data_IF_900236335117
#
_entry.id   IF_900236335117
#
_cell.length_a   1.000
_cell.length_b   1.000
_cell.length_c   1.000
_cell.angle_alpha   90.00
_cell.angle_beta   90.00
_cell.angle_gamma   90.00
#
_symmetry.space_group_name_H-M   'P 1'
#
loop_
_entity.id
_entity.type
_entity.pdbx_description
1 polymer ?
#
# COMPACT_ATOMS: atom_id res chain seq x y z
N UNK A 1 23.32 -7.52 -19.41
CA UNK A 1 21.60 -7.02 -19.43
C UNK A 1 21.16 -8.03 -18.74
N UNK A 2 21.28 -9.65 -18.67
CA UNK A 2 20.60 -10.55 -17.65
C UNK A 2 20.46 -10.58 -16.80
N UNK A 3 21.32 -9.75 -15.59
CA UNK A 3 21.33 -9.62 -14.56
C UNK A 3 20.04 -8.48 -14.16
N UNK A 4 19.74 -7.62 -15.17
CA UNK A 4 18.76 -6.50 -14.91
C UNK A 4 17.34 -7.46 -14.99
N UNK A 5 17.03 -7.70 -16.16
CA UNK A 5 15.90 -8.71 -16.42
C UNK A 5 15.41 -9.53 -15.32
N UNK A 6 16.27 -9.92 -14.89
CA UNK A 6 15.92 -11.42 -13.25
C UNK A 6 15.91 -10.27 -12.44
N UNK A 7 16.51 -9.28 -11.78
CA UNK A 7 16.10 -8.33 -10.99
C UNK A 7 15.09 -7.97 -11.01
N UNK A 8 14.67 -6.93 -12.40
CA UNK A 8 13.10 -6.79 -12.65
C UNK A 8 11.78 -7.47 -12.30
N UNK A 9 11.93 -8.71 -12.73
CA UNK A 9 11.49 -10.13 -12.78
C UNK A 9 11.09 -10.06 -11.94
N UNK A 10 11.85 -10.39 -10.94
CA UNK A 10 11.85 -10.93 -9.11
C UNK A 10 10.88 -9.91 -8.88
N UNK A 11 11.47 -8.28 -9.06
CA UNK A 11 10.54 -7.19 -8.57
C UNK A 11 9.27 -6.98 -8.51
N UNK A 12 8.71 -7.34 -10.16
CA UNK A 12 7.64 -7.41 -10.54
C UNK A 12 7.05 -8.35 -9.64
N UNK A 13 7.70 -9.89 -9.63
CA UNK A 13 6.68 -10.89 -9.02
C UNK A 13 6.42 -10.62 -7.23
N UNK A 14 7.45 -10.24 -7.14
CA UNK A 14 7.10 -9.82 -5.13
C UNK A 14 6.06 -8.77 -5.37
N UNK A 15 5.93 -7.69 -6.18
CA UNK A 15 5.08 -6.62 -6.13
C UNK A 15 3.63 -7.47 -6.60
N UNK A 16 3.10 -8.12 -7.37
CA UNK A 16 2.21 -8.41 -8.09
C UNK A 16 1.90 -9.39 -6.75
N UNK A 17 2.81 -10.03 -6.07
CA UNK A 17 1.83 -11.36 -4.79
C UNK A 17 1.66 -10.73 -3.97
N UNK A 18 2.48 -9.46 -3.13
CA UNK A 18 1.45 -8.82 -2.68
C UNK A 18 1.18 -7.77 -2.60
N UNK A 19 0.67 -7.74 -3.67
CA UNK A 19 -1.02 -6.74 -3.81
C UNK A 19 -1.84 -7.71 -4.01
N UNK A 20 -1.68 -9.01 -4.33
CA UNK A 20 -2.75 -10.28 -4.77
C UNK A 20 -2.91 -10.61 -3.14
N UNK A 21 -1.64 -10.96 -2.44
CA UNK A 21 -2.28 -11.23 -1.21
C UNK A 21 -2.92 -10.17 -0.33
N UNK A 22 -2.69 -8.87 -0.43
CA UNK A 22 -3.39 -7.65 0.50
C UNK A 22 -4.84 -7.72 0.02
N UNK A 23 -5.19 -7.89 -1.34
CA UNK A 23 -6.36 -7.50 -1.93
C UNK A 23 -7.45 -8.57 -1.43
N UNK A 24 -6.85 -10.01 -1.15
CA UNK A 24 -7.32 -11.24 -0.93
C UNK A 24 -7.84 -10.95 0.70
N UNK A 25 -6.85 -10.18 1.38
CA UNK A 25 -6.91 -9.83 3.35
C UNK A 25 -8.30 -9.13 3.55
N UNK A 26 -7.85 -7.68 2.48
CA UNK A 26 -8.74 -6.81 2.87
C UNK A 26 -10.04 -6.58 2.22
N UNK A 27 -10.23 -7.85 1.07
CA UNK A 27 -11.41 -7.69 0.36
C UNK A 27 -11.55 -6.27 -1.07
N UNK A 28 -12.86 -5.91 -0.97
CA UNK A 28 -12.92 -5.02 -2.26
C UNK A 28 -12.46 -3.41 -1.45
N UNK A 29 -11.87 -2.19 -1.98
CA UNK A 29 -11.62 -1.01 -1.50
C UNK A 29 -12.52 -0.66 -0.74
N UNK A 30 -13.04 0.02 0.06
CA UNK A 30 -14.32 0.97 0.29
C UNK A 30 -13.87 2.65 0.32
N UNK A 31 -14.47 2.77 -0.47
CA UNK A 31 -14.25 4.33 -1.17
C UNK A 31 -14.48 5.61 -0.42
N UNK A 32 -15.46 4.70 0.48
CA UNK A 32 -15.92 5.76 1.70
C UNK A 32 -14.82 5.49 2.76
N UNK A 33 -14.04 4.56 3.13
CA UNK A 33 -13.47 3.98 4.25
C UNK A 33 -11.50 4.25 4.18
N UNK A 34 -11.57 4.32 2.73
CA UNK A 34 -10.15 4.51 2.14
C UNK A 34 -9.47 5.52 2.39
N UNK A 35 -8.23 5.89 2.75
CA UNK A 35 -7.86 7.45 3.15
C UNK A 35 -6.86 7.47 1.31
N UNK A 36 -6.74 9.11 0.84
CA UNK A 36 -6.15 9.32 0.12
C UNK A 36 -5.18 8.11 -0.76
N UNK A 37 -4.88 7.75 -1.86
CA UNK A 37 -4.23 6.71 -2.90
C UNK A 37 -2.61 7.19 -2.59
N UNK A 38 -2.71 8.31 -2.81
CA UNK A 38 -1.83 9.53 -3.05
C UNK A 38 -1.58 10.16 -1.54
N UNK A 39 -1.42 9.58 -0.44
CA UNK A 39 -1.03 11.01 0.48
C UNK A 39 0.02 11.27 0.65
N UNK A 40 0.64 12.23 -0.12
CA UNK A 40 1.92 12.35 -0.26
C UNK A 40 2.45 13.68 0.88
N UNK A 41 2.56 12.65 2.08
CA UNK A 41 2.37 13.51 3.50
C UNK A 41 1.45 14.28 4.19
N UNK A 42 0.40 14.59 3.72
CA UNK A 42 -1.21 14.88 4.39
C UNK A 42 -1.74 14.80 5.48
N UNK A 43 -0.71 13.49 6.44
CA UNK A 43 -1.02 13.21 7.56
C UNK A 43 -2.47 12.27 7.76
N UNK A 44 -2.78 11.52 6.43
CA UNK A 44 -4.24 10.44 6.27
C UNK A 44 -3.54 9.01 6.60
N UNK A 45 -2.07 8.87 6.92
CA UNK A 45 -1.65 7.65 6.75
C UNK A 45 -2.18 7.53 8.77
N UNK A 46 -2.92 5.98 8.81
CA UNK A 46 -3.37 5.85 10.25
C UNK A 46 -2.53 5.88 11.42
N UNK A 47 -1.17 6.39 11.21
CA UNK A 47 -0.70 6.16 12.26
C UNK A 47 0.29 7.20 12.02
N UNK A 48 0.59 8.09 11.13
CA UNK A 48 1.08 9.39 10.66
C UNK A 48 1.12 10.85 10.91
N UNK A 49 -0.07 11.60 11.52
CA UNK A 49 -0.20 12.34 11.90
C UNK A 49 -0.57 12.59 13.61
N UNK A 50 0.30 12.99 13.97
CA UNK A 50 0.32 13.58 15.52
C UNK A 50 -0.89 14.15 16.06
N UNK A 51 -2.18 14.62 14.79
CA UNK A 51 -3.52 14.96 15.28
C UNK A 51 -4.43 13.19 15.01
N UNK A 52 -3.76 12.56 14.53
CA UNK A 52 -5.06 11.28 14.32
C UNK A 52 -5.08 10.43 15.61
N UNK A 53 -4.47 10.15 16.63
CA UNK A 53 -4.53 9.95 17.80
C UNK A 53 -6.04 10.54 18.19
N UNK A 54 -6.98 9.68 18.23
CA UNK A 54 -8.36 9.35 18.60
C UNK A 54 -8.22 9.12 20.31
N UNK A 55 -9.09 10.25 20.98
CA UNK A 55 -9.19 9.89 22.15
C UNK A 55 -9.69 8.40 22.85
N UNK A 56 -9.58 7.88 23.64
CA UNK A 56 -10.02 6.84 24.35
C UNK A 56 -11.41 7.52 24.85
#
# INVERSE_FOLDING_TARGET
MKTRLIVVSIALVGLATMTLADLAASGAPDIYGQPPIIALGSGQASGGAHCAALPQ
#
